data_IF_977938299755
#
_entry.id   IF_977938299755
#
_cell.length_a   1.000
_cell.length_b   1.000
_cell.length_c   1.000
_cell.angle_alpha   90.00
_cell.angle_beta   90.00
_cell.angle_gamma   90.00
#
_symmetry.space_group_name_H-M   'P 1'
#
loop_
_entity.id
_entity.type
_entity.pdbx_description
1 polymer ?
#
# COMPACT_ATOMS: atom_id res chain seq x y z
N UNK A 1 29.92 18.70 -10.66
CA UNK A 1 29.81 18.33 -11.93
C UNK A 1 28.31 18.87 -12.41
N UNK A 2 27.33 18.58 -11.73
CA UNK A 2 26.03 19.12 -12.50
C UNK A 2 26.02 20.85 -12.41
N UNK A 3 26.89 20.80 -11.44
CA UNK A 3 26.37 22.56 -10.99
C UNK A 3 28.20 23.36 -11.27
N UNK A 4 28.89 22.79 -11.93
CA UNK A 4 30.00 23.17 -12.25
C UNK A 4 30.16 22.84 -14.13
N UNK A 5 28.67 23.03 -14.45
CA UNK A 5 28.58 22.99 -16.29
C UNK A 5 28.88 21.45 -17.14
N UNK A 6 29.94 20.63 -16.10
CA UNK A 6 30.38 19.64 -17.45
C UNK A 6 29.63 18.80 -18.08
N UNK A 7 30.14 18.93 -19.48
CA UNK A 7 29.19 17.94 -20.33
C UNK A 7 29.33 16.91 -20.55
N UNK A 8 28.10 16.37 -21.21
CA UNK A 8 28.29 14.87 -21.66
C UNK A 8 27.67 14.97 -23.26
N UNK A 9 28.22 13.73 -23.70
CA UNK A 9 27.79 12.98 -25.13
C UNK A 9 26.67 12.25 -24.90
N UNK A 10 25.28 12.91 -25.18
CA UNK A 10 23.96 12.33 -25.69
C UNK A 10 23.77 11.60 -26.91
N UNK A 11 22.72 10.90 -27.10
CA UNK A 11 22.34 10.25 -28.51
C UNK A 11 22.25 11.76 -29.18
N UNK A 12 21.76 13.04 -29.16
CA UNK A 12 21.29 14.15 -29.95
C UNK A 12 22.97 15.23 -30.10
N UNK A 13 24.15 14.94 -29.20
CA UNK A 13 25.47 16.05 -28.96
C UNK A 13 25.38 15.99 -28.07
N UNK A 14 26.44 17.03 -27.45
CA UNK A 14 26.97 17.24 -26.31
C UNK A 14 26.24 17.96 -25.40
N UNK A 15 25.70 18.06 -24.44
CA UNK A 15 25.01 19.02 -23.58
C UNK A 15 25.39 18.60 -21.83
N UNK A 16 24.84 20.04 -21.05
CA UNK A 16 25.47 20.22 -20.15
C UNK A 16 24.89 18.98 -18.95
N UNK A 17 25.59 18.50 -18.50
CA UNK A 17 25.16 16.73 -17.66
C UNK A 17 24.27 17.17 -16.14
N UNK A 18 23.40 16.38 -16.42
CA UNK A 18 22.20 16.47 -15.54
C UNK A 18 22.49 15.25 -14.38
N UNK A 19 21.56 15.61 -13.34
CA UNK A 19 21.71 14.40 -12.34
C UNK A 19 20.81 12.55 -12.75
N UNK A 20 20.09 12.91 -13.83
CA UNK A 20 19.99 11.46 -14.48
C UNK A 20 20.99 10.75 -15.33
N UNK A 21 22.23 11.60 -15.63
CA UNK A 21 23.65 11.04 -16.48
C UNK A 21 24.29 10.07 -15.12
N UNK A 22 23.89 9.83 -13.74
CA UNK A 22 24.18 9.49 -13.00
C UNK A 22 23.61 8.32 -12.52
N UNK A 23 24.85 7.09 -12.23
CA UNK A 23 23.97 5.73 -12.05
C UNK A 23 24.82 5.44 -10.92
N UNK A 24 24.23 4.85 -9.62
CA UNK A 24 25.12 4.39 -8.97
C UNK A 24 24.64 2.73 -8.56
N UNK A 25 25.57 1.78 -8.79
CA UNK A 25 25.22 0.25 -8.85
C UNK A 25 25.80 0.01 -7.38
N UNK A 26 24.91 -0.51 -6.90
CA UNK A 26 25.53 -1.76 -5.20
C UNK A 26 25.43 -2.56 -5.05
N UNK A 27 26.14 -3.81 -4.96
CA UNK A 27 26.13 -5.34 -5.15
C UNK A 27 24.77 -5.55 -4.05
N UNK A 28 24.63 -4.89 -3.33
CA UNK A 28 23.59 -5.42 -2.47
C UNK A 28 22.85 -4.44 -2.09
N UNK A 29 21.72 -4.71 -1.26
CA UNK A 29 20.36 -3.72 -1.34
C UNK A 29 20.71 -3.03 0.16
N UNK A 30 20.97 -3.76 1.30
CA UNK A 30 21.38 -3.05 2.62
C UNK A 30 21.86 -1.62 2.60
N UNK A 31 22.57 -1.24 1.82
CA UNK A 31 23.38 0.07 1.94
C UNK A 31 21.89 1.32 1.01
N UNK A 32 21.39 0.75 0.20
CA UNK A 32 20.56 1.65 -0.30
C UNK A 32 19.84 3.06 0.66
N UNK A 33 18.98 2.26 1.63
CA UNK A 33 18.58 3.40 2.00
C UNK A 33 20.06 4.85 2.61
N UNK A 34 20.63 3.99 3.19
CA UNK A 34 21.88 5.10 3.52
C UNK A 34 22.45 5.69 2.13
N UNK A 35 22.48 5.57 1.46
CA UNK A 35 22.94 6.25 -0.04
C UNK A 35 21.93 7.25 0.07
N UNK A 36 20.50 6.95 -0.05
CA UNK A 36 19.46 7.71 -1.03
C UNK A 36 19.25 8.77 0.64
N UNK A 37 19.27 8.31 1.59
CA UNK A 37 19.03 9.37 2.83
C UNK A 37 20.65 10.68 2.92
N UNK A 38 21.77 10.14 2.52
CA UNK A 38 22.83 10.88 2.20
C UNK A 38 22.70 11.52 1.10
N UNK A 39 22.28 11.30 -0.21
CA UNK A 39 22.23 12.18 -1.48
C UNK A 39 20.95 13.11 -1.26
N UNK A 40 19.78 12.79 -0.13
CA UNK A 40 18.90 13.97 -0.31
C UNK A 40 19.60 14.92 0.98
N UNK A 41 20.17 14.68 1.90
CA UNK A 41 20.58 15.57 2.10
C UNK A 41 21.27 16.59 1.93
N UNK A 42 22.20 15.63 0.97
CA UNK A 42 23.06 16.66 0.12
C UNK A 42 22.25 17.62 -1.46
N UNK A 43 20.95 17.35 -0.89
CA UNK A 43 20.17 18.31 -2.26
C UNK A 43 20.22 17.58 -3.55
N UNK A 44 20.39 16.49 -3.14
CA UNK A 44 20.95 15.76 -4.89
C UNK A 44 19.48 14.61 -5.05
N UNK A 45 18.75 15.16 -6.43
CA UNK A 45 17.71 14.04 -6.41
C UNK A 45 18.09 12.93 -6.86
N UNK A 46 17.27 11.84 -6.53
CA UNK A 46 18.06 10.71 -6.06
C UNK A 46 16.69 9.59 -6.40
N UNK A 47 16.75 8.72 -7.22
CA UNK A 47 15.97 7.54 -7.18
C UNK A 47 16.36 6.38 -7.21
N UNK A 48 16.04 5.73 -5.79
CA UNK A 48 16.51 4.54 -5.92
C UNK A 48 15.55 3.61 -6.29
N UNK A 49 16.38 2.34 -6.89
CA UNK A 49 15.03 1.40 -7.39
C UNK A 49 15.68 0.36 -5.97
N UNK A 50 15.16 0.76 -4.87
CA UNK A 50 14.89 0.26 -4.07
C UNK A 50 13.13 -0.97 -3.40
N UNK A 51 13.54 -1.99 -4.68
CA UNK A 51 12.24 -2.82 -4.00
C UNK A 51 12.43 -3.02 -2.41
N UNK A 52 12.09 -1.55 -1.95
CA UNK A 52 11.28 -1.62 -0.62
C UNK A 52 10.31 -2.93 -0.89
N UNK A 53 10.11 -3.76 -0.25
CA UNK A 53 8.64 -4.73 -0.59
C UNK A 53 7.91 -4.37 -0.62
N UNK A 54 7.36 -3.40 -2.07
CA UNK A 54 6.08 -3.38 -2.54
C UNK A 54 5.33 -3.67 -0.96
N UNK A 55 4.88 -5.29 -0.63
CA UNK A 55 3.62 -4.96 0.16
C UNK A 55 4.06 -4.32 1.58
N UNK A 56 5.07 -3.59 1.91
CA UNK A 56 5.50 -2.48 3.23
C UNK A 56 4.91 -1.08 3.04
N UNK A 57 5.35 -0.94 1.85
CA UNK A 57 4.57 0.66 0.79
C UNK A 57 2.99 0.86 1.60
N UNK A 58 3.02 1.95 2.42
CA UNK A 58 1.83 2.68 3.17
C UNK A 58 1.05 2.80 2.92
N UNK A 59 0.88 2.88 1.23
CA UNK A 59 -0.53 2.63 0.33
C UNK A 59 -0.96 1.11 0.01
N UNK A 60 0.20 0.26 -0.41
CA UNK A 60 -0.08 -1.37 -0.35
C UNK A 60 -0.98 -1.79 0.59
N UNK A 61 -0.09 -1.43 1.89
CA UNK A 61 -0.52 -2.26 3.04
C UNK A 61 -1.57 -2.59 3.69
N UNK A 62 -2.78 -2.07 3.70
CA UNK A 62 -4.40 -1.84 3.39
C UNK A 62 -4.60 -3.31 2.75
N UNK A 63 -4.72 -2.77 1.11
CA UNK A 63 -5.05 -3.98 0.25
C UNK A 63 -4.35 -5.33 0.18
N UNK A 64 -2.85 -5.21 0.89
CA UNK A 64 -2.36 -6.77 1.03
C UNK A 64 -3.01 -7.11 2.61
N UNK A 65 -3.73 -6.33 3.64
CA UNK A 65 -4.70 -6.77 4.63
C UNK A 65 -5.42 -7.06 4.18
N UNK A 66 -6.83 -6.68 3.13
CA UNK A 66 -7.90 -6.79 2.89
C UNK A 66 -7.68 -8.58 2.41
N UNK A 67 -6.55 -8.63 1.49
CA UNK A 67 -5.80 -10.05 0.53
C UNK A 67 -6.45 -11.29 2.20
N UNK A 68 -4.93 -10.77 2.98
CA UNK A 68 -4.96 -12.20 4.27
C UNK A 68 -6.29 -11.93 5.30
N UNK A 69 -7.25 -11.01 5.06
CA UNK A 69 -8.71 -11.19 5.80
C UNK A 69 -9.41 -11.78 4.77
N UNK A 70 -9.49 -12.05 3.91
CA UNK A 70 -10.06 -12.82 2.83
C UNK A 70 -9.69 -14.11 2.92
N UNK A 71 -8.17 -14.35 2.91
CA UNK A 71 -7.89 -15.99 3.29
C UNK A 71 -8.65 -16.30 5.12
N UNK A 72 -8.39 -15.33 6.25
CA UNK A 72 -8.07 -16.07 7.38
C UNK A 72 -9.18 -14.50 7.79
N UNK A 73 -9.53 -14.20 7.88
CA UNK A 73 -10.59 -13.00 8.85
C UNK A 73 -10.06 -12.92 10.87
N UNK A 74 -9.81 -13.80 11.04
CA UNK A 74 -9.26 -14.31 12.27
C UNK A 74 -7.81 -13.49 13.00
N UNK A 75 -7.31 -13.00 11.57
CA UNK A 75 -6.37 -12.36 12.03
C UNK A 75 -6.82 -10.80 12.74
N UNK A 76 -6.86 -10.62 13.88
CA UNK A 76 -6.73 -9.61 14.70
C UNK A 76 -6.22 -8.15 13.70
N UNK A 77 -4.49 -8.30 13.48
CA UNK A 77 -4.13 -6.71 13.29
C UNK A 77 -4.37 -6.80 11.63
N UNK A 78 -4.66 -7.84 10.37
CA UNK A 78 -4.64 -7.09 9.62
C UNK A 78 -6.66 -6.87 9.29
N UNK A 79 -7.11 -7.45 10.14
CA UNK A 79 -8.47 -6.95 10.06
C UNK A 79 -8.97 -5.43 10.74
N UNK A 80 -8.27 -5.14 11.89
CA UNK A 80 -7.93 -3.88 12.35
C UNK A 80 -7.54 -3.04 11.55
N UNK A 81 -6.25 -3.27 10.75
CA UNK A 81 -6.07 -2.47 9.22
C UNK A 81 -7.13 -1.82 8.49
N UNK A 82 -7.90 -3.22 8.09
CA UNK A 82 -8.84 -3.05 6.73
C UNK A 82 -9.86 -1.99 6.99
N UNK A 83 -10.77 -2.16 8.77
CA UNK A 83 -11.63 -1.87 8.95
C UNK A 83 -11.29 -0.32 9.22
N UNK A 84 -9.75 0.47 9.67
CA UNK A 84 -9.43 1.40 9.60
C UNK A 84 -8.80 2.38 8.38
N UNK A 85 -9.03 1.28 7.22
CA UNK A 85 -8.67 1.68 5.71
C UNK A 85 -9.26 2.80 5.34
N UNK A 86 -9.01 3.51 4.30
CA UNK A 86 -9.72 4.10 3.33
C UNK A 86 -11.38 3.19 2.77
N UNK A 87 -11.24 1.58 2.75
CA UNK A 87 -11.70 0.99 2.08
C UNK A 87 -13.36 0.63 2.66
N UNK A 88 -12.92 1.15 4.20
CA UNK A 88 -14.45 0.81 4.85
C UNK A 88 -14.87 1.92 5.93
N UNK A 89 -15.87 2.89 6.39
CA UNK A 89 -16.38 3.83 6.94
C UNK A 89 -16.07 3.56 8.79
N UNK A 90 -15.05 2.92 9.30
CA UNK A 90 -15.15 2.45 10.54
C UNK A 90 -14.09 2.95 11.40
N UNK A 91 -14.23 4.12 12.19
CA UNK A 91 -13.29 4.67 13.40
C UNK A 91 -12.21 3.76 13.86
N UNK A 92 -11.53 4.14 14.84
CA UNK A 92 -10.69 3.73 15.83
C UNK A 92 -11.86 3.42 17.33
N UNK A 93 -12.66 4.43 17.23
CA UNK A 93 -13.52 4.25 18.32
C UNK A 93 -14.69 3.11 18.27
N UNK A 94 -15.16 2.81 16.69
CA UNK A 94 -15.56 1.80 16.72
C UNK A 94 -15.24 0.12 16.93
N UNK A 95 -13.81 0.10 16.57
CA UNK A 95 -13.23 -0.59 17.08
C UNK A 95 -12.62 -1.06 18.24
N UNK A 96 -12.53 0.33 19.63
CA UNK A 96 -12.53 0.13 20.84
C UNK A 96 -13.99 0.00 21.37
N UNK A 97 -14.84 0.22 20.63
CA UNK A 97 -16.51 -0.10 21.39
C UNK A 97 -16.64 -1.91 21.29
N UNK A 98 -16.14 -2.57 20.01
CA UNK A 98 -16.34 -3.28 19.64
C UNK A 98 -15.42 -4.65 20.30
N UNK A 99 -14.19 -3.81 21.27
CA UNK A 99 -13.76 -4.54 21.58
C UNK A 99 -13.78 -4.58 23.30
N UNK A 100 -14.58 -3.56 23.74
CA UNK A 100 -15.17 -3.21 24.71
C UNK A 100 -16.44 -4.14 25.21
N UNK A 101 -17.34 -4.27 24.01
CA UNK A 101 -18.50 -5.55 24.21
C UNK A 101 -18.15 -6.44 23.97
N UNK A 102 -16.93 -6.88 24.02
CA UNK A 102 -16.08 -8.38 23.57
C UNK A 102 -14.84 -8.58 23.82
N UNK A 103 -14.25 -8.36 25.15
CA UNK A 103 -12.89 -8.42 25.38
C UNK A 103 -11.96 -9.89 25.31
N UNK A 104 -12.71 -10.70 25.29
CA UNK A 104 -12.18 -11.82 24.70
C UNK A 104 -12.32 -12.63 23.53
N UNK A 105 -11.44 -13.49 22.89
CA UNK A 105 -11.80 -13.98 21.44
C UNK A 105 -11.09 -13.35 20.60
N UNK A 106 -11.30 -13.38 19.45
CA UNK A 106 -10.98 -13.01 18.00
C UNK A 106 -11.53 -11.80 17.84
N UNK A 107 -10.87 -10.41 17.14
CA UNK A 107 -11.70 -8.80 16.89
C UNK A 107 -13.07 -9.52 16.00
N UNK A 108 -12.81 -10.47 14.59
CA UNK A 108 -13.76 -10.80 13.64
C UNK A 108 -14.79 -11.56 14.68
N UNK A 109 -14.98 -12.28 15.68
CA UNK A 109 -15.62 -12.98 16.60
C UNK A 109 -16.24 -11.75 17.25
N UNK A 110 -15.95 -10.38 17.61
CA UNK A 110 -16.66 -9.60 18.35
C UNK A 110 -17.51 -8.91 16.93
N UNK A 111 -17.43 -8.61 15.63
CA UNK A 111 -17.54 -8.14 14.82
C UNK A 111 -19.01 -8.77 14.71
N UNK A 112 -19.02 -10.60 14.51
CA UNK A 112 -20.50 -11.09 14.31
C UNK A 112 -21.04 -10.81 15.36
N UNK A 113 -20.74 -10.57 16.66
CA UNK A 113 -21.28 -11.53 17.95
C UNK A 113 -21.73 -9.43 18.29
N UNK A 114 -21.11 -8.52 17.89
CA UNK A 114 -21.46 -7.41 18.34
C UNK A 114 -22.86 -6.99 17.68
N UNK A 115 -23.01 -5.28 17.64
CA UNK A 115 -23.64 -4.55 17.06
C UNK A 115 -23.44 -4.98 15.69
N UNK A 116 -24.53 -6.13 15.32
CA UNK A 116 -24.24 -6.68 13.77
C UNK A 116 -25.13 -5.49 12.82
N UNK A 117 -25.86 -4.91 13.23
CA UNK A 117 -26.08 -3.52 12.23
C UNK A 117 -25.36 -2.78 11.61
N UNK A 118 -23.90 -2.52 12.27
CA UNK A 118 -23.04 -1.35 12.37
C UNK A 118 -21.85 -2.41 11.60
N UNK A 119 -22.19 -3.33 11.43
CA UNK A 119 -20.11 -4.28 10.84
C UNK A 119 -21.48 -5.14 9.41
N UNK A 120 -22.67 -4.83 9.53
CA UNK A 120 -23.18 -5.56 8.30
C UNK A 120 -22.50 -5.58 7.11
N UNK A 121 -22.50 -4.21 6.82
CA UNK A 121 -21.84 -3.94 5.27
C UNK A 121 -20.51 -4.35 4.89
N UNK A 122 -19.38 -4.85 5.91
CA UNK A 122 -18.21 -4.86 6.41
C UNK A 122 -18.32 -6.88 6.02
N UNK A 123 -18.87 -7.48 6.56
CA UNK A 123 -19.55 -8.39 6.98
C UNK A 123 -20.08 -9.50 5.20
N UNK A 124 -20.79 -8.64 4.82
CA UNK A 124 -21.85 -8.49 3.64
C UNK A 124 -20.46 -8.65 2.62
N UNK A 125 -19.53 -7.31 1.90
CA UNK A 125 -18.61 -7.42 1.71
C UNK A 125 -17.52 -8.61 1.48
N UNK A 126 -17.23 -8.91 2.56
CA UNK A 126 -16.18 -9.85 2.77
C UNK A 126 -16.90 -11.23 2.57
N UNK A 127 -18.34 -11.54 2.91
CA UNK A 127 -18.92 -12.89 2.46
C UNK A 127 -18.41 -12.91 0.69
N UNK A 128 -18.94 -11.58 0.05
CA UNK A 128 -18.64 -11.66 -1.36
C UNK A 128 -17.57 -11.67 -1.84
N UNK A 129 -16.21 -11.03 -1.09
CA UNK A 129 -15.34 -11.32 -1.29
C UNK A 129 -14.27 -12.44 -1.33
N UNK A 130 -14.73 -13.36 -0.44
CA UNK A 130 -14.50 -14.45 -0.36
C UNK A 130 -14.69 -15.89 -0.93
N UNK A 131 -16.13 -15.05 -1.46
CA UNK A 131 -16.60 -15.93 -3.16
C UNK A 131 -15.84 -15.56 -4.17
N UNK A 132 -15.46 -14.18 -4.35
CA UNK A 132 -15.24 -14.09 -5.80
C UNK A 132 -13.30 -14.81 -5.63
N UNK A 133 -12.71 -15.08 -4.19
CA UNK A 133 -11.65 -15.44 -4.62
C UNK A 133 -11.59 -16.92 -4.49
N UNK A 134 -12.35 -17.84 -4.68
CA UNK A 134 -13.07 -19.16 -4.98
C UNK A 134 -12.66 -19.15 -6.82
N UNK A 135 -13.09 -17.94 -7.49
CA UNK A 135 -13.94 -18.36 -8.53
C UNK A 135 -13.03 -17.80 -9.73
N UNK A 136 -12.40 -17.01 -9.16
CA UNK A 136 -11.70 -15.89 -9.95
C UNK A 136 -9.99 -16.24 -10.04
N UNK A 137 -9.43 -15.96 -10.83
CA UNK A 137 -7.55 -15.67 -10.94
C UNK A 137 -7.76 -14.29 -10.45
N UNK A 138 -6.50 -14.95 -9.72
CA UNK A 138 -5.70 -13.86 -8.64
C UNK A 138 -5.75 -12.31 -9.24
N UNK A 139 -5.12 -12.28 -10.70
CA UNK A 139 -5.22 -11.15 -11.13
C UNK A 139 -6.78 -10.36 -11.54
N UNK A 140 -7.44 -10.88 -11.81
CA UNK A 140 -8.69 -10.75 -11.88
C UNK A 140 -9.56 -10.19 -10.41
N UNK A 141 -9.05 -10.97 -9.71
CA UNK A 141 -9.54 -11.11 -8.12
C UNK A 141 -9.30 -9.41 -7.59
N UNK A 142 -7.77 -9.04 -7.91
CA UNK A 142 -7.06 -8.00 -7.51
C UNK A 142 -7.83 -6.83 -8.18
N UNK A 143 -8.37 -6.91 -9.64
CA UNK A 143 -8.86 -5.53 -10.00
C UNK A 143 -10.45 -5.69 -9.65
N UNK A 144 -11.12 -6.75 -9.41
CA UNK A 144 -11.99 -6.61 -8.66
C UNK A 144 -12.44 -5.90 -7.22
N UNK A 145 -11.60 -6.45 -6.73
CA UNK A 145 -11.41 -5.88 -5.15
C UNK A 145 -11.13 -4.53 -5.09
N UNK A 146 -9.95 -3.83 -6.11
CA UNK A 146 -10.02 -2.33 -6.42
C UNK A 146 -11.08 -1.83 -6.93
N UNK A 147 -11.82 -2.05 -7.24
CA UNK A 147 -12.85 -1.66 -8.19
C UNK A 147 -14.45 -1.37 -7.23
N UNK A 148 -14.49 -2.26 -6.39
CA UNK A 148 -15.32 -2.37 -5.49
C UNK A 148 -15.28 -2.31 -4.14
N UNK A 149 -13.92 -1.65 -3.33
CA UNK A 149 -13.38 -1.08 -2.54
C UNK A 149 -12.91 1.00 -2.74
N UNK A 150 -13.15 1.10 -4.11
CA UNK A 150 -12.92 2.23 -4.33
C UNK A 150 -11.43 2.75 -3.67
N UNK A 151 -10.52 2.15 -3.53
CA UNK A 151 -9.63 1.86 -3.11
C UNK A 151 -8.57 3.05 -3.92
N UNK A 152 -8.43 2.75 -5.14
CA UNK A 152 -7.78 2.95 -6.22
C UNK A 152 -7.86 4.53 -6.28
N UNK A 153 -9.16 5.15 -6.01
CA UNK A 153 -9.67 6.32 -6.29
C UNK A 153 -9.11 7.03 -4.35
N UNK A 154 -9.29 6.41 -3.55
CA UNK A 154 -8.68 6.95 -2.25
C UNK A 154 -6.98 7.25 -2.17
N UNK A 155 -6.64 6.26 -2.90
CA UNK A 155 -4.84 6.28 -3.02
C UNK A 155 -4.78 7.44 -3.93
N UNK A 156 -5.45 7.60 -5.45
CA UNK A 156 -5.04 8.57 -5.95
C UNK A 156 -5.20 9.96 -5.48
N UNK A 157 -6.08 10.33 -4.08
CA UNK A 157 -6.01 11.57 -3.54
C UNK A 157 -5.06 12.21 -2.92
N UNK A 158 -4.06 11.15 -2.65
CA UNK A 158 -2.57 11.04 -1.61
C UNK A 158 -2.01 12.14 -2.65
N UNK A 159 -0.57 13.06 -1.86
CA UNK A 159 -0.17 13.74 -2.51
C UNK A 159 0.96 13.01 -3.56
N UNK A 160 1.30 11.73 -3.51
CA UNK A 160 1.82 11.31 -4.51
C UNK A 160 0.81 10.14 -5.72
N UNK A 161 -0.45 10.39 -5.47
CA UNK A 161 -1.44 9.67 -5.73
C UNK A 161 -1.37 9.04 -6.93
N UNK A 162 -0.57 9.53 -7.66
CA UNK A 162 0.02 9.15 -9.07
C UNK A 162 1.03 7.60 -9.11
N UNK A 163 1.98 8.13 -8.39
CA UNK A 163 2.82 6.89 -8.41
C UNK A 163 2.06 5.75 -7.62
N UNK A 164 1.29 6.35 -6.47
CA UNK A 164 0.68 5.33 -5.58
C UNK A 164 -0.45 3.90 -6.27
N UNK A 165 -0.89 4.66 -6.88
CA UNK A 165 -2.00 4.10 -8.14
C UNK A 165 -0.95 3.44 -8.76
N UNK A 166 0.14 3.69 -9.61
CA UNK A 166 1.02 2.89 -10.38
C UNK A 166 1.45 1.51 -9.71
N UNK A 167 2.00 1.74 -8.23
CA UNK A 167 2.07 0.67 -7.37
C UNK A 167 1.42 -0.37 -6.95
N UNK A 168 -0.11 0.22 -7.51
CA UNK A 168 -1.27 -0.62 -6.79
C UNK A 168 -1.64 -1.40 -8.17
N UNK A 169 -1.06 -0.69 -9.14
CA UNK A 169 -1.38 -2.15 -10.72
C UNK A 169 -0.59 -2.59 -11.24
N UNK A 170 0.69 -2.45 -10.81
CA UNK A 170 1.79 -3.29 -11.19
C UNK A 170 1.77 -4.85 -10.74
#
# INVERSE_FOLDING_TARGET
MVKTGFAVRGKEGVRPCRYEDFCILLRGRKGFADYEGALRTAGIPVFADSAADLLDEPHIRPFAALLRVIDNPAQDIPLAAVLLSPMFPYTADDLVALRRARPNGSLYGAVLGGEQARFAPFTEALAEYRRLARTLPVEELLGELLARTGYLAAVGALPDGMRCREDLLS
#
